data_IF_133605868253
#
_entry.id   IF_133605868253
#
_cell.length_a   1.000
_cell.length_b   1.000
_cell.length_c   1.000
_cell.angle_alpha   90.00
_cell.angle_beta   90.00
_cell.angle_gamma   90.00
#
_symmetry.space_group_name_H-M   'P 1'
#
loop_
_entity.id
_entity.type
_entity.pdbx_description
1 polymer ?
#
# COMPACT_ATOMS: atom_id res chain seq x y z
N UNK A 1 -28.08 -15.72 3.24
CA UNK A 1 -27.15 -16.52 4.46
C UNK A 1 -26.10 -15.28 5.01
N UNK A 2 -25.92 -15.17 5.97
CA UNK A 2 -25.01 -13.96 6.65
C UNK A 2 -23.17 -14.23 6.13
N UNK A 3 -22.88 -13.46 5.24
CA UNK A 3 -21.63 -14.15 4.92
C UNK A 3 -20.68 -13.80 6.26
N UNK A 4 -19.80 -15.18 6.76
CA UNK A 4 -19.25 -14.63 8.47
C UNK A 4 -17.99 -14.15 7.56
N UNK A 5 -17.18 -13.09 8.22
CA UNK A 5 -15.94 -12.42 7.77
C UNK A 5 -14.87 -13.85 8.46
N UNK A 6 -13.79 -14.29 7.71
CA UNK A 6 -12.83 -15.05 8.45
C UNK A 6 -11.86 -14.05 9.67
N UNK A 7 -11.29 -15.24 10.38
CA UNK A 7 -10.48 -14.61 10.97
C UNK A 7 -8.86 -14.10 10.02
N UNK A 8 -8.78 -15.03 9.55
CA UNK A 8 -7.52 -14.67 8.54
C UNK A 8 -7.52 -13.31 8.22
N UNK A 9 -8.86 -12.64 7.28
CA UNK A 9 -8.87 -11.93 6.64
C UNK A 9 -9.02 -10.29 7.00
N UNK A 10 -9.88 -10.61 8.35
CA UNK A 10 -9.99 -9.48 9.17
C UNK A 10 -8.59 -9.50 9.82
N UNK A 11 -7.91 -10.10 10.28
CA UNK A 11 -6.89 -9.82 10.68
C UNK A 11 -5.17 -9.37 9.68
N UNK A 12 -5.50 -9.56 8.15
CA UNK A 12 -4.66 -8.85 7.19
C UNK A 12 -5.10 -7.87 6.91
N UNK A 13 -6.58 -7.40 7.15
CA UNK A 13 -7.15 -6.34 6.62
C UNK A 13 -6.82 -5.26 7.54
N UNK A 14 -6.86 -5.27 8.94
CA UNK A 14 -6.21 -5.06 10.02
C UNK A 14 -4.71 -4.30 9.96
N UNK A 15 -3.88 -5.20 9.54
CA UNK A 15 -2.68 -5.24 9.70
C UNK A 15 -2.53 -4.01 7.96
N UNK A 16 -2.85 -4.24 7.43
CA UNK A 16 -2.87 -3.86 6.26
C UNK A 16 -2.80 -1.96 6.39
N UNK A 17 -3.97 -1.94 6.82
CA UNK A 17 -4.16 -0.18 7.36
C UNK A 17 -2.99 0.41 8.57
N UNK A 18 -2.94 -0.95 9.62
CA UNK A 18 -2.00 -0.79 10.27
C UNK A 18 -0.66 0.09 9.52
N UNK A 19 -0.18 -1.35 8.73
CA UNK A 19 1.00 -0.76 7.95
C UNK A 19 1.06 0.31 7.06
N UNK A 20 0.03 0.90 6.48
CA UNK A 20 -0.08 1.96 5.41
C UNK A 20 -0.14 3.32 6.38
N UNK A 21 -0.80 3.30 7.32
CA UNK A 21 -0.96 4.31 8.23
C UNK A 21 0.48 4.50 8.91
N UNK A 22 1.21 3.53 9.53
CA UNK A 22 2.52 3.64 9.94
C UNK A 22 3.55 3.85 9.12
N UNK A 23 3.45 3.35 7.74
CA UNK A 23 4.28 3.77 6.53
C UNK A 23 3.99 5.36 6.49
N UNK A 24 3.03 5.84 6.53
CA UNK A 24 3.19 7.36 6.08
C UNK A 24 3.58 8.36 7.09
N UNK A 25 3.29 7.60 8.58
CA UNK A 25 4.38 8.55 9.36
C UNK A 25 5.43 8.58 9.40
N UNK A 26 5.97 7.18 9.02
CA UNK A 26 7.47 7.04 9.08
C UNK A 26 8.24 7.57 8.21
N UNK A 27 7.23 7.56 6.78
CA UNK A 27 7.95 8.39 5.86
C UNK A 27 8.66 9.59 5.94
N UNK A 28 8.01 10.31 7.14
CA UNK A 28 8.29 12.13 7.42
C UNK A 28 10.05 12.04 7.63
N UNK A 29 10.72 10.28 8.07
CA UNK A 29 12.31 10.38 8.68
C UNK A 29 12.90 10.25 7.38
N UNK A 30 13.97 10.70 7.35
CA UNK A 30 14.75 10.32 6.13
C UNK A 30 15.61 9.69 6.72
N UNK A 31 16.36 8.12 6.34
CA UNK A 31 17.29 7.65 6.86
C UNK A 31 18.15 7.18 5.64
N UNK A 32 19.98 6.54 6.37
CA UNK A 32 20.59 6.08 5.67
C UNK A 32 21.12 4.98 5.86
N UNK A 33 20.86 4.01 4.67
CA UNK A 33 21.09 2.72 4.60
C UNK A 33 21.95 1.97 3.68
N UNK A 34 23.42 1.63 4.02
CA UNK A 34 24.60 1.59 3.27
C UNK A 34 25.00 2.53 2.48
N UNK A 35 24.52 3.66 2.99
CA UNK A 35 25.56 4.92 1.81
C UNK A 35 24.24 5.30 1.28
N UNK A 36 22.61 4.71 0.31
CA UNK A 36 22.03 5.31 0.51
C UNK A 36 20.65 5.60 0.85
N UNK A 37 20.32 6.77 0.81
CA UNK A 37 19.39 7.93 1.67
C UNK A 37 17.65 7.47 0.94
N UNK A 38 16.84 6.88 2.11
CA UNK A 38 15.95 6.35 1.93
C UNK A 38 15.03 6.94 3.23
N UNK A 39 13.73 6.90 3.00
CA UNK A 39 12.41 7.10 3.73
C UNK A 39 12.51 5.77 4.29
N UNK A 40 12.43 6.45 5.82
CA UNK A 40 11.59 5.21 6.84
C UNK A 40 10.47 4.47 6.56
N UNK A 41 9.56 4.79 5.75
CA UNK A 41 8.26 3.92 5.11
C UNK A 41 8.62 3.08 4.76
N UNK A 42 9.77 2.75 3.51
CA UNK A 42 10.99 1.81 3.54
C UNK A 42 10.52 0.30 3.95
N UNK A 43 10.69 0.36 5.75
CA UNK A 43 10.99 -0.56 6.66
C UNK A 43 9.25 -1.18 6.34
N UNK A 44 8.06 -0.73 6.13
CA UNK A 44 6.79 -0.78 6.36
C UNK A 44 5.86 -1.08 5.07
N UNK A 45 6.06 -0.36 4.13
CA UNK A 45 5.11 0.19 3.15
C UNK A 45 5.58 -1.09 2.26
N UNK A 46 6.39 -2.19 1.77
CA UNK A 46 6.33 -3.31 1.00
C UNK A 46 5.52 -4.24 1.39
N UNK A 47 4.94 -4.41 2.92
CA UNK A 47 4.43 -5.34 4.01
C UNK A 47 3.09 -4.90 3.18
N UNK A 48 2.82 -3.74 3.14
CA UNK A 48 1.29 -3.12 2.69
C UNK A 48 1.14 -4.11 1.30
N UNK A 49 1.84 -3.92 0.36
CA UNK A 49 1.83 -4.94 -1.05
C UNK A 49 1.66 -6.42 -0.55
N UNK A 50 2.51 -7.19 -0.09
CA UNK A 50 2.60 -8.52 0.21
C UNK A 50 1.29 -9.07 0.99
N UNK A 51 0.24 -7.63 1.68
CA UNK A 51 -0.43 -8.14 2.30
C UNK A 51 -1.79 -8.41 1.07
N UNK A 52 -1.71 -6.98 0.10
CA UNK A 52 -2.20 -6.81 -0.46
C UNK A 52 -2.60 -8.51 -1.74
N UNK A 53 -1.23 -8.41 -1.74
CA UNK A 53 -1.08 -9.68 -2.55
C UNK A 53 -2.09 -10.88 -2.39
N UNK A 54 -1.60 -11.38 -0.85
CA UNK A 54 -2.42 -12.33 -0.17
C UNK A 54 -3.55 -12.35 -0.06
N UNK A 55 -4.25 -11.05 0.03
CA UNK A 55 -5.81 -10.97 0.01
C UNK A 55 -6.74 -11.15 -1.48
N UNK A 56 -5.49 -10.81 -2.63
CA UNK A 56 -6.14 -10.77 -3.69
C UNK A 56 -5.82 -12.23 -4.11
N UNK A 57 -4.86 -13.27 -3.79
CA UNK A 57 -4.66 -14.45 -4.30
C UNK A 57 -5.12 -15.13 -3.52
N UNK A 58 -6.50 -14.95 -1.84
CA UNK A 58 -7.00 -16.34 -1.42
C UNK A 58 -8.08 -15.45 -2.00
N UNK A 59 -9.01 -14.59 -1.97
CA UNK A 59 -10.46 -13.80 -1.74
C UNK A 59 -10.74 -12.97 -2.81
N UNK A 60 -9.55 -13.29 -4.15
CA UNK A 60 -9.87 -12.55 -5.01
C UNK A 60 -9.99 -10.68 -5.22
N UNK A 61 -9.89 -10.59 -6.24
CA UNK A 61 -10.40 -8.74 -6.37
C UNK A 61 -11.26 -8.43 -5.79
N UNK A 62 -12.89 -8.55 -5.71
CA UNK A 62 -13.46 -8.27 -4.88
C UNK A 62 -13.36 -7.24 -2.84
N UNK A 63 -12.47 -8.63 -2.65
CA UNK A 63 -12.27 -8.07 -1.54
C UNK A 63 -11.14 -7.82 -1.18
N UNK A 64 -10.04 -7.57 -1.89
CA UNK A 64 -9.17 -6.79 -1.98
C UNK A 64 -9.78 -5.19 -2.15
N UNK A 65 -10.31 -5.16 -3.49
CA UNK A 65 -10.92 -3.89 -3.52
C UNK A 65 -11.57 -3.18 -1.80
N UNK A 66 -12.56 -3.91 -1.27
CA UNK A 66 -13.04 -3.54 -0.10
C UNK A 66 -11.82 -2.87 0.96
N UNK A 67 -10.33 -3.91 1.09
CA UNK A 67 -9.53 -3.34 1.90
C UNK A 67 -8.61 -2.14 1.90
N UNK A 68 -8.50 -1.85 0.33
CA UNK A 68 -7.60 -0.86 -0.46
C UNK A 68 -8.77 0.13 -0.23
N UNK A 69 -10.12 0.45 -0.37
CA UNK A 69 -11.03 1.08 -0.09
C UNK A 69 -11.16 1.56 1.69
N UNK A 70 -10.89 0.40 2.47
CA UNK A 70 -10.91 0.61 3.69
C UNK A 70 -9.33 1.31 4.31
N UNK A 71 -8.54 0.45 3.35
CA UNK A 71 -7.31 1.63 3.58
C UNK A 71 -6.92 3.03 3.83
N UNK A 72 -7.71 3.61 2.03
CA UNK A 72 -7.73 4.66 1.75
C UNK A 72 -8.50 5.77 2.63
N UNK A 73 -9.63 5.30 3.29
CA UNK A 73 -10.06 6.11 3.96
C UNK A 73 -10.05 6.11 5.46
N UNK A 74 -9.18 4.79 6.06
CA UNK A 74 -8.60 5.53 7.52
C UNK A 74 -7.45 5.98 7.40
N UNK A 75 -6.45 6.06 6.37
CA UNK A 75 -5.33 6.85 5.84
C UNK A 75 -6.27 8.43 5.62
N UNK A 76 -6.64 8.53 5.10
CA UNK A 76 -7.22 9.52 4.98
C UNK A 76 -8.34 10.46 6.27
N UNK A 77 -8.73 9.66 6.89
CA UNK A 77 -9.21 9.70 8.98
C UNK A 77 -8.09 10.33 9.58
N UNK A 78 -6.79 10.02 9.17
CA UNK A 78 -5.93 9.81 10.03
C UNK A 78 -5.40 11.27 9.82
N UNK A 79 -4.87 11.22 8.73
CA UNK A 79 -4.29 12.83 7.88
C UNK A 79 -5.38 13.95 8.56
N UNK A 80 -6.56 14.00 8.55
CA UNK A 80 -7.29 15.05 8.52
C UNK A 80 -7.57 15.03 9.95
N UNK A 81 -7.44 14.08 10.67
CA UNK A 81 -7.18 14.39 12.19
C UNK A 81 -5.77 14.83 12.48
N UNK A 82 -4.90 14.65 11.69
CA UNK A 82 -3.24 15.19 11.90
C UNK A 82 -3.33 16.90 11.81
N UNK A 83 -3.93 17.39 10.29
CA UNK A 83 -4.34 18.51 10.38
C UNK A 83 -4.98 19.38 10.97
N UNK A 84 -6.37 19.11 11.12
CA UNK A 84 -6.98 19.47 12.47
C UNK A 84 -6.20 19.50 13.74
N UNK A 85 -4.94 18.70 14.08
CA UNK A 85 -4.20 18.65 15.60
C UNK A 85 -4.01 19.98 15.45
N UNK A 86 -2.82 19.88 13.89
CA UNK A 86 -1.72 21.08 13.83
C UNK A 86 -2.78 22.39 13.72
N UNK A 87 -3.51 22.49 13.33
CA UNK A 87 -4.20 24.07 13.42
C UNK A 87 -4.36 24.50 14.59
N UNK A 88 -4.72 23.62 15.62
CA UNK A 88 -5.80 23.88 16.83
C UNK A 88 -3.98 24.81 17.52
N UNK A 89 -4.01 25.80 18.12
CA UNK A 89 -3.22 26.25 19.33
C UNK A 89 -2.31 25.00 20.28
N UNK A 90 -1.65 25.11 20.37
CA UNK A 90 -0.42 24.47 21.32
C UNK A 90 -0.49 25.11 22.51
N UNK A 91 -0.64 24.47 23.75
CA UNK A 91 -0.51 24.67 25.12
C UNK A 91 1.19 25.97 25.43
N UNK A 92 0.45 27.18 26.28
CA UNK A 92 1.81 27.38 26.21
C UNK A 92 3.34 26.96 26.65
N UNK A 93 2.48 26.02 27.56
CA UNK A 93 3.73 24.83 28.22
C UNK A 93 4.50 24.00 27.25
N UNK A 94 4.48 23.64 26.21
CA UNK A 94 4.49 22.82 25.81
C UNK A 94 5.19 23.15 24.60
N UNK A 95 6.13 22.69 24.35
CA UNK A 95 7.62 23.08 23.41
C UNK A 95 7.71 22.01 22.29
N UNK A 96 7.25 21.21 22.26
CA UNK A 96 6.47 19.71 21.28
C UNK A 96 6.19 20.09 19.56
N UNK A 97 5.27 21.81 19.87
CA UNK A 97 4.80 21.61 18.70
C UNK A 97 5.51 21.81 16.95
N UNK A 98 6.57 22.59 17.37
CA UNK A 98 7.16 22.46 15.93
C UNK A 98 7.45 20.94 15.49
N UNK A 99 7.86 19.90 16.46
CA UNK A 99 8.30 18.49 16.11
C UNK A 99 7.05 17.66 15.80
N UNK A 100 6.07 17.92 16.40
CA UNK A 100 4.29 17.64 15.95
C UNK A 100 3.93 18.31 14.75
N UNK A 101 3.89 18.80 14.41
CA UNK A 101 3.41 19.96 12.99
C UNK A 101 4.50 19.83 11.76
N UNK A 102 5.66 18.96 12.28
CA UNK A 102 6.71 18.27 11.26
C UNK A 102 6.49 16.97 10.69
N UNK A 103 5.97 16.16 11.70
CA UNK A 103 5.21 14.73 11.44
C UNK A 103 3.90 15.53 10.62
N UNK A 104 3.09 16.19 11.17
CA UNK A 104 1.47 15.80 10.60
C UNK A 104 1.16 17.11 9.72
N UNK A 105 2.05 17.56 9.87
CA UNK A 105 1.87 19.51 8.79
C UNK A 105 2.08 18.78 7.45
N UNK A 106 2.05 17.72 6.73
CA UNK A 106 2.45 17.61 5.61
C UNK A 106 1.49 18.44 4.12
N UNK A 107 2.20 18.72 3.71
CA UNK A 107 2.08 19.91 2.85
C UNK A 107 0.85 19.06 1.58
N UNK A 108 -0.52 19.70 1.55
CA UNK A 108 -1.53 19.60 1.29
C UNK A 108 -1.30 18.77 -0.40
N UNK A 109 0.05 19.12 -1.18
CA UNK A 109 -0.02 18.39 -2.30
C UNK A 109 0.48 17.24 -2.74
N UNK A 110 1.19 16.81 -1.22
CA UNK A 110 1.88 15.62 -0.76
C UNK A 110 0.81 14.67 -0.38
N UNK A 111 0.04 15.11 0.14
CA UNK A 111 -1.11 14.00 0.88
C UNK A 111 -1.91 13.52 -0.34
N UNK A 112 -2.29 14.74 -1.32
CA UNK A 112 -3.16 14.52 -2.31
C UNK A 112 -2.37 13.42 -3.67
N UNK A 113 -0.92 13.87 -3.68
CA UNK A 113 -0.40 12.90 -4.25
C UNK A 113 -0.44 11.57 -3.64
N UNK A 114 0.07 11.49 -2.38
CA UNK A 114 0.23 9.59 -1.41
C UNK A 114 -1.03 8.92 -1.80
N UNK A 115 -2.55 9.49 -0.83
CA UNK A 115 -3.83 8.87 -1.38
C UNK A 115 -3.64 8.05 -2.73
N UNK A 116 -3.46 9.39 -3.65
CA UNK A 116 -3.81 9.28 -5.41
C UNK A 116 -3.16 7.92 -6.05
N UNK A 117 -1.91 8.22 -5.46
CA UNK A 117 -0.43 7.26 -5.76
C UNK A 117 -0.94 5.99 -5.54
N UNK A 118 -1.37 5.36 -4.17
CA UNK A 118 -1.70 4.39 -3.01
C UNK A 118 -2.79 3.76 -3.83
N UNK A 119 -3.99 4.59 -4.11
CA UNK A 119 -5.04 4.17 -4.96
C UNK A 119 -4.80 3.17 -6.25
N UNK A 120 -4.33 4.15 -7.04
CA UNK A 120 -3.95 3.52 -8.51
C UNK A 120 -3.06 2.76 -8.10
N UNK A 121 -1.95 2.84 -7.53
CA UNK A 121 -0.83 1.38 -7.56
C UNK A 121 -1.42 0.31 -6.53
N UNK A 122 -2.17 0.17 -5.16
CA UNK A 122 -2.82 -0.89 -4.81
C UNK A 122 -3.85 -1.88 -5.94
N UNK A 123 -4.32 -0.95 -6.40
CA UNK A 123 -5.69 -1.53 -7.81
C UNK A 123 -4.86 -1.89 -8.53
N UNK A 124 -4.31 -1.27 -9.42
CA UNK A 124 -3.29 -2.12 -10.34
C UNK A 124 -2.45 -3.23 -9.79
N UNK A 125 -1.50 -2.99 -8.35
CA UNK A 125 -1.54 -4.36 -7.91
C UNK A 125 -2.62 -5.97 -7.60
N UNK A 126 -3.44 -5.25 -7.24
CA UNK A 126 -4.71 -6.29 -6.79
C UNK A 126 -5.11 -6.94 -8.55
N UNK A 127 -5.20 -5.84 -9.64
CA UNK A 127 -5.75 -6.15 -10.51
C UNK A 127 -4.57 -7.33 -11.68
N UNK A 128 -3.70 -6.92 -11.90
CA UNK A 128 -2.61 -7.58 -12.64
C UNK A 128 -2.56 -9.33 -11.22
N UNK A 129 -2.48 -9.10 -9.80
CA UNK A 129 -2.67 -10.55 -9.28
C UNK A 129 -3.38 -10.86 -9.79
N UNK A 130 -4.95 -10.69 -10.13
CA UNK A 130 -6.13 -11.51 -10.25
C UNK A 130 -6.24 -11.83 -11.95
N UNK A 131 -6.40 -11.06 -12.64
CA UNK A 131 -5.73 -11.30 -14.12
C UNK A 131 -4.73 -11.88 -14.28
N UNK A 132 -3.54 -12.17 -13.81
CA UNK A 132 -2.70 -12.94 -13.93
C UNK A 132 -3.26 -14.90 -13.67
N UNK A 133 -3.52 -14.94 -11.94
CA UNK A 133 -4.08 -15.72 -11.58
C UNK A 133 -5.05 -16.48 -12.65
N UNK A 134 -5.96 -16.08 -13.01
CA UNK A 134 -6.42 -16.23 -14.68
C UNK A 134 -5.70 -16.83 -15.51
N UNK A 135 -5.23 -16.38 -16.27
CA UNK A 135 -4.66 -16.65 -17.30
C UNK A 135 -3.30 -17.49 -16.78
N UNK A 136 -3.08 -17.93 -15.78
CA UNK A 136 -1.77 -19.18 -15.45
C UNK A 136 -3.14 -20.43 -14.59
N UNK A 137 -4.16 -20.36 -14.51
CA UNK A 137 -4.79 -21.10 -13.61
C UNK A 137 -4.32 -21.52 -12.46
N UNK A 138 -3.97 -20.27 -11.83
CA UNK A 138 -3.44 -20.56 -10.46
C UNK A 138 -2.04 -21.14 -10.08
N UNK A 139 -1.23 -21.21 -11.01
CA UNK A 139 0.34 -21.35 -11.01
C UNK A 139 0.90 -20.20 -11.12
N UNK A 140 2.21 -20.71 -10.50
CA UNK A 140 3.73 -19.71 -10.20
C UNK A 140 2.98 -18.44 -9.86
N UNK A 141 2.49 -18.63 -8.28
CA UNK A 141 2.14 -17.65 -7.46
C UNK A 141 3.63 -16.13 -7.44
N UNK A 142 4.94 -17.12 -7.32
CA UNK A 142 6.00 -15.75 -6.94
C UNK A 142 5.89 -15.26 -8.42
N UNK A 143 5.55 -15.82 -9.39
CA UNK A 143 5.94 -14.74 -10.81
C UNK A 143 4.98 -13.64 -10.63
N UNK A 144 3.49 -13.94 -10.23
CA UNK A 144 2.40 -12.85 -9.86
C UNK A 144 2.54 -11.96 -9.20
N UNK A 145 3.24 -12.35 -8.31
CA UNK A 145 3.23 -11.38 -7.00
C UNK A 145 4.49 -10.14 -7.07
N UNK A 146 5.51 -10.94 -7.85
CA UNK A 146 6.56 -9.64 -8.71
C UNK A 146 6.17 -9.09 -9.33
N UNK A 147 5.36 -9.50 -10.29
CA UNK A 147 4.95 -8.44 -11.32
C UNK A 147 3.85 -7.46 -10.90
N UNK A 148 2.91 -8.49 -10.58
CA UNK A 148 1.62 -6.97 -9.60
C UNK A 148 2.33 -6.20 -8.93
N UNK A 149 3.82 -6.64 -8.08
CA UNK A 149 3.75 -5.35 -7.10
C UNK A 149 5.01 -4.37 -8.05
N UNK A 150 5.65 -4.87 -9.22
CA UNK A 150 6.12 -3.83 -10.11
C UNK A 150 5.21 -3.01 -10.81
N UNK A 151 4.48 -3.49 -11.20
CA UNK A 151 3.25 -2.34 -11.88
C UNK A 151 2.67 -1.75 -10.93
N UNK A 152 2.36 -2.18 -9.79
CA UNK A 152 1.49 -1.63 -8.79
C UNK A 152 2.41 -0.11 -8.14
N UNK A 153 3.94 -0.30 -7.76
CA UNK A 153 4.84 0.11 -7.54
C UNK A 153 5.32 1.61 -8.50
N UNK A 154 5.70 0.85 -10.09
CA UNK A 154 5.65 2.19 -11.28
C UNK A 154 4.53 2.67 -11.08
N UNK A 155 2.90 2.48 -11.02
CA UNK A 155 2.14 3.56 -11.61
C UNK A 155 2.11 4.06 -9.74
N UNK A 156 2.33 3.77 -8.75
CA UNK A 156 2.16 4.68 -7.48
C UNK A 156 3.41 5.92 -7.64
N UNK A 157 4.61 5.14 -7.75
CA UNK A 157 5.86 6.31 -8.17
C UNK A 157 5.73 7.35 -9.44
N UNK A 158 5.21 6.70 -10.26
CA UNK A 158 4.87 8.03 -11.65
C UNK A 158 3.99 9.32 -10.89
N UNK A 159 2.83 8.54 -10.42
CA UNK A 159 1.91 9.67 -9.77
C UNK A 159 2.51 10.03 -8.51
N UNK A 160 2.77 9.79 -7.48
CA UNK A 160 3.45 10.07 -6.10
C UNK A 160 4.69 11.33 -6.31
N UNK A 161 5.70 11.09 -7.47
CA UNK A 161 7.05 11.26 -7.20
C UNK A 161 6.48 12.98 -7.96
N UNK A 162 6.04 12.95 -9.29
CA UNK A 162 5.54 14.40 -9.83
C UNK A 162 4.22 14.84 -9.47
N UNK A 163 3.50 14.59 -8.62
CA UNK A 163 2.71 15.23 -7.55
C UNK A 163 3.03 16.30 -6.82
N UNK A 164 4.21 15.32 -6.17
CA UNK A 164 4.68 15.78 -4.42
C UNK A 164 5.63 16.35 -4.99
N UNK A 165 6.28 16.40 -6.08
CA UNK A 165 7.82 17.46 -5.60
C UNK A 165 8.29 18.07 -7.29
N UNK A 166 7.09 17.64 -8.26
CA UNK A 166 7.33 18.47 -9.52
C UNK A 166 7.00 19.66 -9.66
N UNK A 167 8.29 20.30 -10.31
CA UNK A 167 8.61 21.77 -10.22
C UNK A 167 9.23 22.18 -9.20
N UNK A 168 9.75 21.36 -8.08
CA UNK A 168 10.80 21.65 -6.95
C UNK A 168 11.46 21.00 -7.65
N UNK A 169 11.71 19.38 -7.56
CA UNK A 169 13.31 18.99 -8.09
C UNK A 169 13.41 18.63 -9.56
N UNK A 170 14.39 18.53 -9.57
CA UNK A 170 14.54 18.33 -11.57
C UNK A 170 14.20 17.07 -11.88
N UNK A 171 13.93 16.83 -13.19
CA UNK A 171 12.91 16.10 -13.36
C UNK A 171 13.85 14.98 -13.56
N UNK A 172 15.53 14.99 -13.82
CA UNK A 172 16.39 13.89 -13.92
C UNK A 172 16.15 13.02 -12.82
N UNK A 173 16.73 13.94 -11.39
CA UNK A 173 16.55 13.40 -10.00
C UNK A 173 15.31 12.63 -9.75
N UNK A 174 14.26 13.35 -9.88
CA UNK A 174 12.81 12.71 -9.47
C UNK A 174 12.93 11.06 -10.41
N UNK A 175 13.36 11.43 -12.09
CA UNK A 175 13.51 9.75 -12.28
C UNK A 175 14.41 8.96 -11.74
N UNK A 176 15.22 8.87 -11.45
CA UNK A 176 16.65 8.23 -11.09
C UNK A 176 15.86 7.87 -9.14
N UNK A 177 15.23 8.73 -8.26
CA UNK A 177 14.78 8.62 -7.64
C UNK A 177 13.64 7.51 -7.40
N UNK A 178 12.62 7.33 -8.40
CA UNK A 178 11.66 6.57 -8.84
C UNK A 178 12.23 5.39 -9.34
N UNK A 179 13.11 4.64 -9.76
CA UNK A 179 13.78 3.48 -10.51
C UNK A 179 14.13 3.09 -8.84
N UNK A 180 15.06 4.00 -7.93
CA UNK A 180 15.35 3.06 -6.81
C UNK A 180 14.61 3.06 -6.17
N UNK A 181 13.02 3.57 -5.95
CA UNK A 181 12.41 3.21 -5.01
C UNK A 181 11.64 1.88 -5.64
N UNK A 182 11.50 2.28 -7.17
CA UNK A 182 10.59 0.84 -7.53
C UNK A 182 11.22 -0.47 -7.18
N UNK A 183 12.72 -0.25 -7.36
CA UNK A 183 14.05 -1.60 -7.35
C UNK A 183 13.47 -1.69 -5.88
N UNK A 184 14.42 -1.53 -5.19
CA UNK A 184 14.39 -1.52 -3.85
C UNK A 184 12.71 -1.90 -2.83
N UNK A 185 11.87 -1.59 -3.28
CA UNK A 185 10.54 -2.36 -3.17
C UNK A 185 10.41 -3.58 -3.25
N UNK A 186 10.86 -3.72 -4.96
CA UNK A 186 10.73 -5.13 -5.80
C UNK A 186 11.83 -6.21 -5.28
N UNK A 187 12.89 -5.75 -4.52
CA UNK A 187 13.95 -6.34 -3.72
C UNK A 187 13.31 -7.14 -3.02
N UNK A 188 13.11 -6.29 -1.83
CA UNK A 188 12.01 -6.31 -0.60
C UNK A 188 11.19 -7.48 -1.05
N UNK A 189 9.75 -7.36 -1.69
CA UNK A 189 9.05 -8.07 -2.25
C UNK A 189 9.90 -9.76 -2.08
N UNK A 190 10.53 -9.73 -3.33
CA UNK A 190 11.71 -11.23 -3.74
C UNK A 190 12.10 -11.64 -2.28
N UNK A 191 12.52 -10.61 -1.77
CA UNK A 191 13.20 -11.41 -0.61
C UNK A 191 12.40 -12.13 0.52
N UNK A 192 11.13 -11.34 0.95
CA UNK A 192 10.14 -11.65 1.86
C UNK A 192 9.03 -12.72 0.87
N UNK A 193 9.37 -13.23 -0.20
CA UNK A 193 8.30 -13.98 -1.31
C UNK A 193 8.58 -15.57 -0.54
N UNK A 194 9.11 -15.98 -0.24
CA UNK A 194 9.43 -17.37 0.16
C UNK A 194 8.16 -17.65 1.89
N UNK A 195 8.35 -16.29 2.48
CA UNK A 195 7.47 -16.09 3.93
C UNK A 195 6.03 -16.15 3.41
N UNK A 196 5.74 -15.49 1.79
CA UNK A 196 4.60 -14.97 1.93
C UNK A 196 4.16 -16.03 1.23
N UNK A 197 4.76 -16.60 0.83
CA UNK A 197 4.30 -18.12 -0.17
C UNK A 197 3.56 -19.39 0.63
N UNK A 198 4.59 -19.11 2.07
CA UNK A 198 4.30 -20.39 3.07
C UNK A 198 3.29 -19.92 3.83
N UNK A 199 2.84 -18.05 4.13
CA UNK A 199 1.41 -17.70 4.79
C UNK A 199 0.16 -17.77 3.65
N UNK A 200 0.19 -17.51 2.25
CA UNK A 200 -0.60 -17.67 1.52
C UNK A 200 -1.17 -19.52 1.28
N UNK A 201 -0.06 -20.14 1.38
CA UNK A 201 -0.41 -21.41 1.68
C UNK A 201 -1.41 -21.52 3.11
N UNK A 202 -0.94 -21.34 4.01
CA UNK A 202 -1.45 -21.56 5.22
C UNK A 202 -2.62 -20.99 5.30
N UNK A 203 -2.97 -19.63 4.86
CA UNK A 203 -4.11 -19.41 5.38
C UNK A 203 -5.21 -19.85 4.37
N UNK A 204 -4.86 -20.46 3.03
CA UNK A 204 -5.40 -21.49 1.69
C UNK A 204 -6.38 -22.51 2.88
N UNK A 205 -5.59 -23.17 3.88
CA UNK A 205 -5.58 -24.29 4.16
C UNK A 205 -6.37 -23.54 5.53
N UNK A 206 -6.29 -22.90 5.93
CA UNK A 206 -7.08 -22.19 7.51
C UNK A 206 -8.69 -21.82 6.98
N UNK A 207 -8.45 -20.78 5.70
CA UNK A 207 -10.13 -20.68 5.64
C UNK A 207 -10.50 -21.55 4.55
N UNK A 208 -9.96 -22.35 3.51
CA UNK A 208 -10.45 -23.16 2.88
C UNK A 208 -10.83 -22.51 1.47
N UNK A 209 -10.30 -21.10 1.55
CA UNK A 209 -10.68 -20.06 0.34
C UNK A 209 -9.62 -20.17 -0.29
N UNK A 210 -10.04 -20.30 -1.83
CA UNK A 210 -8.66 -19.81 -3.08
C UNK A 210 -9.73 -19.53 -4.23
N UNK A 211 -10.50 -17.92 -4.64
CA UNK A 211 -10.86 -17.52 -5.56
C UNK A 211 -10.28 -17.48 -6.45
N UNK A 212 -11.06 -17.46 -7.63
CA UNK A 212 -10.45 -17.03 -8.82
C UNK A 212 -11.75 -16.25 -9.31
N UNK A 213 -11.23 -15.41 -10.12
CA UNK A 213 -12.24 -13.99 -10.34
C UNK A 213 -12.73 -13.81 -11.97
N UNK A 214 -13.25 -15.30 -12.05
CA UNK A 214 -14.28 -15.39 -13.40
C UNK A 214 -15.19 -14.76 -13.44
N UNK A 215 -15.84 -13.79 -14.53
CA UNK A 215 -16.74 -12.97 -14.80
C UNK A 215 -16.85 -12.06 -13.86
N UNK A 216 -15.99 -11.83 -12.89
CA UNK A 216 -16.42 -10.50 -12.27
C UNK A 216 -15.88 -8.57 -13.03
N UNK A 217 -16.98 -8.10 -12.11
CA UNK A 217 -16.20 -6.33 -12.33
C UNK A 217 -15.16 -5.67 -11.53
N UNK A 218 -14.09 -5.41 -13.02
CA UNK A 218 -12.62 -4.61 -11.88
C UNK A 218 -13.08 -3.46 -11.91
N UNK A 219 -14.22 -2.81 -12.31
CA UNK A 219 -14.35 -1.50 -11.72
C UNK A 219 -14.53 -1.20 -10.25
N UNK A 220 -13.66 -0.32 -10.38
CA UNK A 220 -12.89 0.13 -8.52
C UNK A 220 -14.12 0.62 -7.28
N UNK A 221 -14.93 1.40 -7.53
CA UNK A 221 -16.28 2.39 -7.29
C UNK A 221 -17.28 0.83 -6.91
N UNK A 222 -17.31 -0.07 -7.50
CA UNK A 222 -18.43 -1.16 -7.30
C UNK A 222 -18.02 -2.00 -6.13
N UNK A 223 -18.17 -1.33 -4.65
CA UNK A 223 -18.07 -1.49 -3.45
C UNK A 223 -19.13 -2.68 -3.02
N UNK A 224 -20.30 -2.26 -3.63
CA UNK A 224 -21.18 -3.26 -3.48
C UNK A 224 -21.72 -4.66 -3.91
N UNK A 225 -20.74 -4.93 -4.29
CA UNK A 225 -20.67 -6.51 -4.81
C UNK A 225 -19.82 -7.74 -4.43
N UNK A 226 -19.59 -7.30 -3.00
CA UNK A 226 -18.63 -8.32 -1.52
C UNK A 226 -19.29 -9.39 -1.01
#
# INVERSE_FOLDING_TARGET
>A
MKQKVSVPFMLLGILFNVCLIAANLLETKVIQVFGITVTAGLLVFPISYIINDCIAEVWGFRKARLIIWSGFAMNFFVVMLGLIAVALPAAPFWDGAAHFNFVFGMAPRIVIASLTAFLVGSFLNAYVMSRMKLASNGRNFSARAIWSTVVGETADSLIFFPGAFGGIIAWRELLVMMCIQILLKSMYEVLILPVTIRVVKAIKRIDGSDVYDEGISYKVWKIGDI
#
